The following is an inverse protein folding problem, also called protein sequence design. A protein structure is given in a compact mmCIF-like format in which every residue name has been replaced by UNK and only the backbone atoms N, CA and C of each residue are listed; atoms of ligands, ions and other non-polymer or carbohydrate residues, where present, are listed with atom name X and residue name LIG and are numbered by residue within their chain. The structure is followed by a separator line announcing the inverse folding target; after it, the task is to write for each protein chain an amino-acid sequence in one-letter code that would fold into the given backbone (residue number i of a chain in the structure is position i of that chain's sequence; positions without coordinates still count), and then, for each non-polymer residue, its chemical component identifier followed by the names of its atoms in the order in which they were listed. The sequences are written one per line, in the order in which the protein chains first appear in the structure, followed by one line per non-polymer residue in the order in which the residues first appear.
data_IF_100969585876
#
_entry.id   IF_100969585876
#
_cell.length_a   1.000
_cell.length_b   1.000
_cell.length_c   1.000
_cell.angle_alpha   90.00
_cell.angle_beta   90.00
_cell.angle_gamma   90.00
#
_symmetry.space_group_name_H-M   'P 1'
#
loop_
_entity.id
_entity.type
_entity.pdbx_description
1 polymer ?
#
# COMPACT_ATOMS: atom_id res chain seq x y z
N UNK A 1 -1.51 -4.19 10.05
CA UNK A 1 -2.52 -4.43 9.18
C UNK A 1 -3.51 -3.52 9.63
N UNK A 2 -3.92 -2.29 8.98
CA UNK A 2 -4.65 -1.50 9.48
C UNK A 2 -6.41 -1.60 8.12
N UNK A 3 -6.54 -1.01 8.30
CA UNK A 3 -7.62 -0.77 7.06
C UNK A 3 -7.64 -1.19 5.66
N UNK A 4 -6.24 -0.03 4.83
CA UNK A 4 -6.01 -0.70 3.70
C UNK A 4 -5.50 -1.83 3.63
N UNK A 5 -4.00 -2.55 4.61
CA UNK A 5 -3.59 -4.03 4.89
C UNK A 5 -4.52 -5.05 4.81
N UNK A 6 -5.87 -4.92 5.60
CA UNK A 6 -6.64 -6.06 5.47
C UNK A 6 -7.64 -6.32 3.93
N UNK A 7 -7.38 -5.24 3.33
CA UNK A 7 -8.04 -5.30 2.07
C UNK A 7 -7.30 -5.99 1.22
N UNK A 8 -5.79 -5.75 1.01
CA UNK A 8 -4.66 -6.37 0.88
C UNK A 8 -4.83 -7.36 0.99
N UNK A 9 -4.14 -7.88 2.36
CA UNK A 9 -4.58 -9.27 2.55
C UNK A 9 -5.33 -9.98 2.04
N UNK A 10 -6.71 -9.58 2.22
CA UNK A 10 -8.07 -10.13 1.73
C UNK A 10 -8.08 -10.43 -0.28
N UNK A 11 -7.27 -9.27 -0.65
CA UNK A 11 -7.58 -9.49 -2.63
C UNK A 11 -6.15 -10.28 -2.65
N UNK A 12 -5.21 -10.58 -2.06
CA UNK A 12 -4.11 -11.46 -1.91
C UNK A 12 -3.92 -12.81 -1.99
N UNK A 13 -5.03 -13.23 -0.80
CA UNK A 13 -5.40 -14.38 -0.50
C UNK A 13 -6.71 -15.19 -1.52
N UNK A 14 -7.61 -14.07 -2.16
CA UNK A 14 -8.83 -14.53 -3.02
C UNK A 14 -8.00 -14.87 -4.28
N UNK A 15 -6.57 -14.62 -4.68
CA UNK A 15 -5.27 -14.73 -5.73
C UNK A 15 -4.74 -15.93 -5.16
N UNK A 16 -4.90 -17.05 -3.83
CA UNK A 16 -4.16 -17.77 -3.86
C UNK A 16 -2.60 -17.91 -3.20
N UNK A 17 -2.69 -16.32 -2.86
CA UNK A 17 -1.32 -15.98 -2.51
C UNK A 17 -1.17 -16.59 -0.56
N UNK A 18 -0.21 -16.94 -0.15
CA UNK A 18 0.17 -16.65 1.69
C UNK A 18 0.87 -15.64 2.05
N UNK A 19 -0.47 -15.40 2.61
CA UNK A 19 -0.30 -14.10 3.27
C UNK A 19 0.73 -13.80 4.55
N UNK A 20 1.70 -13.21 4.89
CA UNK A 20 2.63 -13.18 6.00
C UNK A 20 2.38 -11.50 6.37
N UNK A 21 2.00 -11.55 7.56
CA UNK A 21 1.26 -10.24 8.33
C UNK A 21 2.37 -9.81 9.37
N UNK A 22 3.14 -8.73 9.39
CA UNK A 22 3.50 -7.98 10.60
C UNK A 22 2.90 -6.72 10.64
N UNK A 23 2.46 -6.71 12.15
CA UNK A 23 1.99 -5.79 12.80
C UNK A 23 2.23 -6.08 14.36
N UNK A 24 2.95 -5.72 14.57
CA UNK A 24 3.62 -5.80 16.19
C UNK A 24 2.48 -4.63 17.11
N UNK A 25 2.04 -3.59 17.22
CA UNK A 25 1.12 -3.03 17.86
C UNK A 25 -0.51 -4.28 17.75
N UNK A 26 -0.60 -4.72 16.75
CA UNK A 26 -1.71 -5.37 16.45
C UNK A 26 -1.50 -6.66 17.61
N UNK A 27 -0.39 -7.82 17.69
CA UNK A 27 0.13 -8.88 17.69
C UNK A 27 -0.05 -8.57 19.63
N UNK A 28 0.07 -7.49 19.99
CA UNK A 28 0.34 -7.29 21.38
C UNK A 28 -1.01 -6.98 22.00
N UNK A 29 -2.21 -6.60 21.23
CA UNK A 29 -3.64 -6.58 21.96
C UNK A 29 -3.97 -7.62 21.62
N UNK A 30 -3.66 -8.12 20.27
CA UNK A 30 -4.64 -9.17 19.69
C UNK A 30 -4.44 -10.87 20.32
N UNK A 31 -3.32 -11.01 19.75
CA UNK A 31 -2.13 -12.11 20.19
C UNK A 31 -1.55 -12.08 18.98
N UNK A 32 -0.09 -12.98 19.19
CA UNK A 32 1.11 -13.26 18.58
C UNK A 32 0.43 -14.32 17.08
N UNK A 33 -0.93 -15.02 17.27
CA UNK A 33 -1.02 -15.84 16.52
C UNK A 33 -1.45 -15.36 14.79
N UNK A 34 -0.97 -16.06 13.72
CA UNK A 34 -1.23 -15.23 12.64
C UNK A 34 -0.63 -13.79 12.52
N UNK A 35 0.80 -13.67 13.31
CA UNK A 35 1.47 -12.52 12.84
C UNK A 35 2.82 -12.85 12.91
N UNK A 36 3.86 -12.56 11.66
CA UNK A 36 5.26 -12.92 12.18
C UNK A 36 6.09 -11.72 11.95
N UNK A 37 7.14 -11.59 12.38
CA UNK A 37 8.49 -11.00 12.63
C UNK A 37 8.61 -10.21 10.96
N UNK A 38 9.14 -9.10 11.30
CA UNK A 38 9.89 -8.26 9.79
C UNK A 38 11.06 -9.19 9.56
N UNK A 39 11.99 -9.96 9.57
CA UNK A 39 12.69 -10.85 9.43
C UNK A 39 12.25 -12.02 8.77
N UNK A 40 10.99 -12.58 9.28
CA UNK A 40 10.34 -13.87 8.28
C UNK A 40 10.05 -13.11 7.23
N UNK A 41 9.25 -11.98 7.17
CA UNK A 41 8.95 -11.66 5.87
C UNK A 41 10.15 -11.31 5.07
N UNK A 42 11.32 -10.64 5.47
CA UNK A 42 12.73 -10.50 4.88
C UNK A 42 13.44 -11.63 4.21
N UNK A 43 13.32 -12.99 4.90
CA UNK A 43 13.77 -14.46 4.82
C UNK A 43 12.72 -14.96 3.30
N UNK A 44 11.37 -14.64 3.31
CA UNK A 44 10.59 -15.64 3.14
C UNK A 44 9.27 -15.19 1.79
N UNK A 45 9.26 -13.39 2.47
CA UNK A 45 8.05 -12.67 1.17
C UNK A 45 8.88 -13.17 -0.45
N UNK A 46 8.09 -12.83 -1.16
CA UNK A 46 8.18 -12.84 -3.01
C UNK A 46 7.96 -11.80 -3.16
N UNK A 47 6.92 -10.79 -2.27
CA UNK A 47 6.55 -9.59 -2.63
C UNK A 47 6.30 -8.90 -1.01
N UNK A 48 6.95 -7.81 -1.05
CA UNK A 48 7.04 -7.21 0.36
C UNK A 48 6.09 -5.57 -0.10
N UNK A 49 5.36 -5.63 0.62
CA UNK A 49 4.43 -3.92 0.78
C UNK A 49 4.10 -3.71 2.21
N UNK A 50 3.87 -2.50 2.04
CA UNK A 50 4.13 -1.48 3.24
C UNK A 50 2.70 -0.76 2.86
N UNK A 51 1.55 -0.84 4.74
CA UNK A 51 0.71 -0.23 4.74
C UNK A 51 0.28 0.55 6.08
N UNK A 52 1.66 0.88 6.50
CA UNK A 52 1.66 1.67 7.65
C UNK A 52 1.72 3.28 7.75
N UNK A 53 0.99 3.96 8.85
CA UNK A 53 1.34 5.44 9.45
C UNK A 53 3.18 5.12 8.92
N UNK A 54 3.55 7.04 9.09
CA UNK A 54 4.87 6.97 9.42
C UNK A 54 4.66 7.44 11.15
N UNK A 55 4.95 6.61 11.75
CA UNK A 55 5.77 7.35 13.26
C UNK A 55 7.13 7.32 12.92
N UNK A 56 7.95 8.77 13.79
CA UNK A 56 9.21 8.55 13.83
C UNK A 56 9.71 8.75 15.31
N UNK A 57 8.88 8.03 16.01
CA UNK A 57 9.54 7.62 17.29
C UNK A 57 8.64 6.91 18.25
N UNK A 58 8.92 6.34 19.30
CA UNK A 58 8.72 5.11 20.28
C UNK A 58 8.89 3.82 19.71
N UNK A 59 8.09 3.05 20.69
CA UNK A 59 8.62 1.37 20.24
C UNK A 59 8.41 0.87 18.76
N UNK A 60 7.44 1.41 18.28
CA UNK A 60 6.73 1.30 17.20
C UNK A 60 7.08 1.99 15.75
N UNK A 61 7.72 3.13 16.18
CA UNK A 61 8.25 3.81 15.22
C UNK A 61 8.82 2.82 14.00
N UNK A 62 8.11 3.34 12.63
CA UNK A 62 8.23 2.89 11.21
C UNK A 62 8.67 3.73 10.29
N UNK A 63 9.35 4.91 10.42
CA UNK A 63 10.67 5.61 9.83
C UNK A 63 11.53 4.67 9.20
N UNK A 64 11.76 4.39 8.14
CA UNK A 64 12.99 3.47 7.84
C UNK A 64 13.20 1.80 8.57
N UNK A 65 11.45 1.70 8.47
CA UNK A 65 11.33 0.27 8.77
C UNK A 65 11.85 -0.79 7.64
N UNK A 66 12.00 -0.33 6.66
CA UNK A 66 12.79 -1.13 5.36
C UNK A 66 13.96 -0.03 5.52
N UNK A 67 14.91 -0.32 6.54
CA UNK A 67 16.17 0.23 6.55
C UNK A 67 17.18 -0.91 5.91
N UNK A 68 18.47 -0.28 5.79
CA UNK A 68 19.65 -1.45 5.60
C UNK A 68 19.45 -3.07 6.33
N UNK A 69 19.39 -3.16 7.14
CA UNK A 69 19.07 -4.47 7.97
C UNK A 69 18.58 -5.35 7.44
N UNK A 70 17.49 -5.00 7.27
CA UNK A 70 16.04 -4.85 6.64
C UNK A 70 16.46 -5.96 5.46
N UNK A 71 16.70 -4.57 3.83
CA UNK A 71 17.53 -5.23 3.01
C UNK A 71 18.23 -5.82 2.77
N UNK A 72 19.30 -6.21 3.93
CA UNK A 72 20.68 -6.98 4.09
C UNK A 72 19.69 -8.54 4.46
N UNK A 73 18.55 -8.58 4.84
CA UNK A 73 18.22 -9.88 5.34
C UNK A 73 17.58 -10.59 4.06
N UNK A 74 16.94 -9.97 3.05
CA UNK A 74 16.37 -10.47 1.92
C UNK A 74 17.02 -11.88 1.55
N UNK A 75 16.28 -12.81 1.19
CA UNK A 75 16.51 -13.89 0.70
C UNK A 75 16.13 -14.54 -0.69
N UNK A 76 15.11 -14.22 -0.40
CA UNK A 76 13.93 -14.33 -2.34
C UNK A 76 14.14 -13.32 -3.28
N UNK A 77 14.60 -12.25 -3.41
CA UNK A 77 14.69 -11.18 -4.16
C UNK A 77 13.31 -10.66 -4.07
N UNK A 78 12.56 -10.30 -3.23
CA UNK A 78 10.69 -9.81 -3.72
C UNK A 78 10.93 -8.75 -4.54
N UNK A 79 9.61 -8.62 -4.85
CA UNK A 79 9.13 -7.43 -5.47
C UNK A 79 8.93 -6.55 -4.75
N UNK A 80 8.82 -5.14 -4.15
CA UNK A 80 9.18 -4.02 -3.20
C UNK A 80 8.18 -2.77 -3.94
N UNK A 81 6.77 -3.47 -2.90
CA UNK A 81 6.39 -2.20 -3.23
C UNK A 81 5.77 -0.84 -1.90
N UNK A 82 5.92 0.09 -1.97
CA UNK A 82 5.79 1.15 -0.89
C UNK A 82 4.33 2.55 -1.57
N UNK A 83 3.32 2.39 -1.16
CA UNK A 83 2.08 2.71 -1.55
C UNK A 83 1.43 3.54 -0.06
N UNK A 84 2.63 3.58 0.95
CA UNK A 84 2.32 3.99 2.14
C UNK A 84 2.99 5.44 2.79
N UNK A 85 3.78 5.53 2.77
CA UNK A 85 4.67 6.40 3.25
C UNK A 85 6.19 6.62 2.80
N UNK A 86 6.88 7.84 1.96
CA UNK A 86 8.20 7.35 1.41
C UNK A 86 9.01 7.17 2.86
N UNK A 87 9.02 8.16 3.76
CA UNK A 87 10.08 7.36 4.50
C UNK A 87 9.99 5.86 5.77
N UNK A 88 9.29 5.11 5.41
CA UNK A 88 8.81 3.84 5.80
C UNK A 88 9.98 3.13 5.18
N UNK A 89 10.64 3.63 4.12
CA UNK A 89 11.99 3.07 3.86
C UNK A 89 13.19 3.97 4.01
N UNK A 90 13.96 3.78 3.98
CA UNK A 90 15.58 4.47 3.70
C UNK A 90 15.48 4.14 1.98
N UNK A 91 15.99 5.85 1.62
CA UNK A 91 16.18 5.74 0.25
C UNK A 91 17.51 5.16 -0.32
N UNK A 92 18.11 5.34 0.88
CA UNK A 92 20.00 4.89 -0.09
C UNK A 92 20.12 3.73 0.38
N UNK A 93 19.77 3.25 1.21
CA UNK A 93 19.68 1.56 1.74
C UNK A 93 18.74 0.92 0.85
N UNK A 94 17.55 1.49 0.12
CA UNK A 94 16.72 1.04 -0.99
C UNK A 94 17.65 0.76 -2.45
N UNK A 95 17.88 1.91 -2.88
CA UNK A 95 18.71 2.15 -3.91
C UNK A 95 19.87 1.29 -3.73
N UNK A 96 20.75 1.28 -2.80
CA UNK A 96 21.83 0.20 -2.97
C UNK A 96 21.33 -1.58 -2.76
N UNK A 97 19.97 -1.74 -1.92
CA UNK A 97 19.68 -3.11 -1.83
C UNK A 97 19.57 -3.38 -3.56
N UNK A 98 18.74 -2.59 -4.09
CA UNK A 98 18.19 -2.29 -5.72
C UNK A 98 19.46 -2.92 -6.70
N UNK A 99 20.37 -2.03 -6.41
CA UNK A 99 21.27 -2.20 -7.53
C UNK A 99 22.35 -3.84 -7.20
N UNK A 100 22.35 -4.26 -5.43
CA UNK A 100 23.26 -5.15 -5.44
C UNK A 100 22.31 -6.53 -6.29
N UNK A 101 21.04 -6.59 -6.52
CA UNK A 101 20.13 -7.52 -6.93
C UNK A 101 19.32 -7.84 -6.45
N UNK A 102 19.20 -7.46 -5.08
CA UNK A 102 18.33 -8.37 -4.13
C UNK A 102 17.41 -7.67 -3.67
N UNK A 103 16.63 -7.01 -4.64
CA UNK A 103 15.04 -6.77 -4.64
C UNK A 103 15.09 -6.61 -7.06
N UNK A 104 13.94 -7.71 -6.92
CA UNK A 104 13.97 -7.97 -8.99
C UNK A 104 13.40 -6.83 -8.95
N UNK A 105 11.93 -6.35 -8.78
CA UNK A 105 10.89 -5.45 -9.06
C UNK A 105 10.84 -4.50 -7.67
N UNK A 106 10.73 -3.01 -8.37
CA UNK A 106 10.79 -1.80 -7.37
C UNK A 106 9.24 -0.92 -7.90
N UNK A 107 8.15 -0.86 -6.93
CA UNK A 107 7.07 -0.46 -6.90
C UNK A 107 6.99 1.24 -6.22
N UNK A 108 6.95 2.01 -6.42
CA UNK A 108 6.88 3.32 -5.65
C UNK A 108 5.99 3.89 -5.89
N UNK A 109 4.89 4.50 -4.82
CA UNK A 109 4.17 5.70 -5.20
C UNK A 109 4.26 6.38 -4.05
N UNK A 110 5.16 6.39 -2.95
CA UNK A 110 5.27 7.60 -2.16
C UNK A 110 6.74 7.45 -1.88
N UNK A 111 7.42 8.85 -1.89
CA UNK A 111 8.91 8.96 -2.00
C UNK A 111 9.27 9.82 -1.04
N UNK A 112 10.54 9.48 -0.20
CA UNK A 112 11.12 10.19 0.67
C UNK A 112 11.66 11.66 0.18
N UNK A 113 11.54 12.72 1.11
CA UNK A 113 11.61 13.93 1.03
C UNK A 113 10.70 14.53 -0.39
N UNK A 114 9.26 14.08 -0.64
CA UNK A 114 8.64 15.02 -1.40
C UNK A 114 8.15 16.26 -1.44
N UNK A 115 8.39 16.90 -2.50
CA UNK A 115 8.50 16.41 -4.16
C UNK A 115 10.46 16.75 -4.54
N UNK A 116 10.95 16.77 -4.09
CA UNK A 116 12.67 16.49 -3.53
C UNK A 116 13.23 15.61 -3.91
N UNK A 117 12.77 14.36 -4.15
CA UNK A 117 12.53 13.00 -4.37
C UNK A 117 13.74 12.09 -5.12
N UNK A 118 14.47 11.42 -4.53
CA UNK A 118 16.07 10.94 -5.59
C UNK A 118 15.67 10.59 -6.83
N UNK A 119 16.36 11.33 -8.28
CA UNK A 119 16.38 11.02 -9.29
C UNK A 119 16.58 10.02 -9.37
N UNK A 120 18.01 8.90 -9.17
CA UNK A 120 18.28 7.10 -9.43
C UNK A 120 17.65 5.98 -8.96
N UNK A 121 16.51 6.61 -7.97
CA UNK A 121 15.97 5.97 -7.33
C UNK A 121 14.46 5.70 -8.42
N UNK A 122 14.04 6.58 -9.30
CA UNK A 122 13.37 6.92 -9.80
C UNK A 122 13.49 6.32 -11.15
N UNK A 123 14.77 6.60 -11.52
CA UNK A 123 15.07 5.71 -12.87
C UNK A 123 14.77 4.14 -12.63
N UNK A 124 15.14 3.55 -11.30
CA UNK A 124 15.11 2.49 -11.22
C UNK A 124 13.80 1.39 -11.02
N UNK A 125 13.02 2.84 -10.72
CA UNK A 125 11.69 1.87 -10.12
C UNK A 125 11.07 1.69 -11.65
N UNK A 126 10.15 0.17 -11.04
CA UNK A 126 9.31 -0.41 -11.99
C UNK A 126 8.42 0.28 -12.61
N UNK A 127 7.49 0.56 -11.49
CA UNK A 127 6.18 1.39 -11.36
C UNK A 127 6.62 2.48 -10.71
N UNK A 128 6.69 4.08 -11.23
CA UNK A 128 6.58 5.09 -10.24
C UNK A 128 5.49 6.21 -10.90
N UNK A 129 4.74 6.46 -8.97
CA UNK A 129 3.21 7.12 -9.38
C UNK A 129 4.34 7.91 -7.98
N UNK A 130 2.87 9.41 -8.83
CA UNK A 130 2.94 10.54 -7.85
C UNK A 130 2.09 10.77 -6.92
N UNK A 131 2.63 9.47 -5.96
CA UNK A 131 1.79 9.64 -4.57
C UNK A 131 0.03 10.07 -4.97
N UNK A 132 -0.20 8.75 -5.96
CA UNK A 132 -1.83 8.93 -6.25
C UNK A 132 -2.53 7.09 -5.99
N UNK A 133 -1.79 6.67 -5.36
CA UNK A 133 -2.59 5.25 -4.93
C UNK A 133 -3.56 5.61 -3.79
N UNK A 134 -3.98 6.61 -3.18
CA UNK A 134 -5.01 6.48 -2.54
C UNK A 134 -6.20 7.71 -2.73
N UNK A 135 -5.75 8.19 -4.40
CA UNK A 135 -6.14 9.44 -4.71
C UNK A 135 -7.55 8.97 -5.86
N UNK A 136 -8.39 8.29 -5.08
CA UNK A 136 -9.64 8.08 -5.79
C UNK A 136 -10.74 9.10 -5.93
N UNK A 137 -12.06 9.13 -6.21
CA UNK A 137 -13.55 10.28 -6.12
C UNK A 137 -14.10 9.61 -5.29
N UNK A 138 -13.68 8.04 -5.00
CA UNK A 138 -14.57 7.06 -4.44
C UNK A 138 -13.88 6.92 -2.62
N UNK A 139 -12.60 7.36 -2.39
CA UNK A 139 -11.88 7.57 -1.50
C UNK A 139 -11.94 8.79 -1.03
N UNK A 140 -12.34 9.94 -1.78
CA UNK A 140 -12.31 11.58 -1.17
C UNK A 140 -13.88 11.38 -0.74
N UNK A 141 -14.70 10.87 -1.42
CA UNK A 141 -15.89 10.99 -1.41
C UNK A 141 -16.68 10.30 -0.27
N UNK A 142 -15.88 9.26 0.64
CA UNK A 142 -15.82 8.44 1.66
C UNK A 142 -15.07 9.09 2.91
N UNK A 143 -14.42 9.94 2.31
CA UNK A 143 -13.17 10.70 3.54
C UNK A 143 -14.56 11.50 3.76
N UNK A 144 -14.76 12.35 3.37
CA UNK A 144 -15.75 13.38 3.28
C UNK A 144 -17.11 13.10 4.14
N UNK A 145 -17.62 12.07 3.81
CA UNK A 145 -19.21 10.67 4.51
C UNK A 145 -18.31 10.81 6.24
N UNK A 146 -17.20 10.26 5.91
CA UNK A 146 -16.77 9.83 7.21
C UNK A 146 -16.51 10.56 8.28
N UNK A 147 -15.57 11.98 7.98
CA UNK A 147 -16.01 13.12 8.80
C UNK A 147 -17.36 13.60 8.98
N UNK A 148 -18.12 14.14 8.32
CA UNK A 148 -19.37 14.35 8.36
C UNK A 148 -20.29 13.37 9.25
N UNK A 149 -20.12 11.98 9.77
CA UNK A 149 -20.86 11.12 10.35
C UNK A 149 -20.25 10.91 11.32
N UNK A 150 -18.58 11.85 11.50
CA UNK A 150 -18.45 11.33 12.79
C UNK A 150 -18.73 13.21 13.92
N UNK A 151 -18.96 14.19 13.02
CA UNK A 151 -19.52 15.62 13.62
C UNK A 151 -20.68 15.44 13.96
N UNK A 152 -21.73 14.44 13.17
CA UNK A 152 -23.18 14.28 13.46
C UNK A 152 -23.31 13.43 15.25
N UNK A 153 -21.82 12.60 15.51
CA UNK A 153 -22.00 11.61 16.54
C UNK A 153 -21.32 12.54 17.72
N UNK A 154 -20.46 13.34 17.61
CA UNK A 154 -19.59 14.50 18.31
C UNK A 154 -20.92 14.94 18.67
N UNK A 155 -21.76 16.06 17.77
CA UNK A 155 -22.18 17.14 18.55
C UNK A 155 -23.51 16.72 18.68
N UNK A 156 -24.13 15.43 18.55
CA UNK A 156 -25.55 15.23 18.30
C UNK A 156 -26.42 15.32 17.77
N UNK A 157 -25.66 16.37 16.40
CA UNK A 157 -26.72 16.73 15.39
C UNK A 157 -26.90 15.73 14.25
N UNK A 158 -28.03 16.33 13.54
CA UNK A 158 -28.14 15.24 12.30
C UNK A 158 -27.74 16.20 10.96
N UNK A 159 -27.18 15.75 10.18
CA UNK A 159 -26.71 16.25 8.86
C UNK A 159 -27.67 15.55 8.10
N UNK A 160 -28.18 16.10 6.97
CA UNK A 160 -29.32 15.88 6.11
C UNK A 160 -28.62 15.10 4.84
N UNK A 161 -27.62 16.14 4.47
CA UNK A 161 -27.16 15.81 3.08
C UNK A 161 -26.22 14.67 3.18
N UNK A 162 -25.52 14.35 3.80
CA UNK A 162 -24.60 13.21 3.85
C UNK A 162 -24.36 12.13 2.63
N UNK A 163 -25.99 12.07 2.41
CA UNK A 163 -26.04 10.69 1.21
C UNK A 163 -25.69 11.46 -0.20
N UNK A 164 -25.88 12.80 -0.56
CA UNK A 164 -25.46 13.86 -1.64
C UNK A 164 -24.08 13.52 -1.79
N UNK A 165 -23.07 13.14 -0.85
CA UNK A 165 -21.87 13.12 -1.36
C UNK A 165 -21.10 11.95 -1.80
N UNK A 166 -21.72 12.48 -3.38
CA UNK A 166 -21.52 10.88 -4.49
C UNK A 166 -20.01 11.07 -5.08
N UNK A 167 -19.18 10.39 -5.50
CA UNK A 167 -18.57 10.48 -6.58
C UNK A 167 -18.96 10.59 -7.69
N UNK A 168 -18.35 11.43 -8.69
CA UNK A 168 -19.20 11.10 -10.07
C UNK A 168 -18.90 9.95 -10.47
N UNK A 169 -19.64 9.38 -11.34
CA UNK A 169 -19.82 8.04 -11.92
C UNK A 169 -18.45 7.60 -12.70
N UNK A 170 -17.75 6.32 -12.75
CA UNK A 170 -16.81 6.48 -13.90
C UNK A 170 -16.86 5.79 -15.30
N UNK A 171 -16.03 6.45 -16.25
CA UNK A 171 -16.34 6.58 -17.64
C UNK A 171 -17.00 4.95 -17.89
N UNK A 172 -16.12 4.12 -17.30
CA UNK A 172 -16.71 2.80 -17.40
C UNK A 172 -17.51 1.89 -16.48
N UNK A 173 -18.70 2.16 -15.97
CA UNK A 173 -19.43 1.96 -14.84
C UNK A 173 -19.30 0.43 -15.23
N UNK A 174 -18.96 -0.74 -16.10
CA UNK A 174 -19.19 -1.97 -16.15
C UNK A 174 -18.25 -2.54 -17.10
N UNK A 175 -17.83 -3.35 -16.60
CA UNK A 175 -16.96 -3.91 -17.02
C UNK A 175 -16.95 -5.83 -17.80
N UNK A 176 -17.30 -5.64 -18.71
CA UNK A 176 -17.46 -7.20 -19.51
C UNK A 176 -16.39 -7.92 -19.28
N UNK A 177 -16.38 -8.71 -18.86
CA UNK A 177 -15.27 -9.87 -18.77
C UNK A 177 -15.22 -10.86 -20.11
N UNK A 178 -16.21 -10.67 -20.53
CA UNK A 178 -16.20 -11.68 -22.11
C UNK A 178 -15.59 -10.91 -23.29
N UNK A 179 -15.17 -9.71 -22.75
CA UNK A 179 -14.36 -9.09 -24.42
C UNK A 179 -13.23 -9.47 -24.36
N UNK A 180 -12.52 -10.06 -23.26
CA UNK A 180 -10.98 -10.40 -22.71
C UNK A 180 -11.39 -12.05 -23.26
N UNK A 181 -10.22 -12.62 -23.99
CA UNK A 181 -9.87 -13.85 -24.17
C UNK A 181 -9.06 -14.56 -23.22
N UNK A 182 -8.52 -13.85 -22.27
CA UNK A 182 -7.33 -14.40 -21.47
C UNK A 182 -7.22 -13.31 -20.32
N UNK A 183 -6.72 -13.86 -18.92
CA UNK A 183 -6.72 -13.00 -18.05
C UNK A 183 -7.94 -12.03 -17.83
N UNK A 184 -8.43 -12.31 -17.77
CA UNK A 184 -9.98 -11.56 -18.07
C UNK A 184 -9.93 -10.68 -16.56
N UNK A 185 -9.37 -11.33 -15.08
CA UNK A 185 -9.61 -10.23 -14.05
C UNK A 185 -8.81 -9.47 -14.17
N UNK A 186 -7.27 -9.67 -14.94
CA UNK A 186 -6.30 -9.08 -14.59
C UNK A 186 -6.17 -7.89 -15.90
N UNK A 187 -6.98 -7.84 -16.74
CA UNK A 187 -7.91 -6.98 -17.97
C UNK A 187 -8.68 -6.36 -17.36
N UNK A 188 -9.65 -6.37 -16.60
CA UNK A 188 -10.62 -5.47 -16.10
C UNK A 188 -10.08 -4.50 -14.93
N UNK A 189 -8.89 -5.28 -14.20
CA UNK A 189 -8.36 -4.92 -12.83
C UNK A 189 -7.57 -3.40 -14.06
N UNK A 190 -7.01 -3.24 -15.13
CA UNK A 190 -6.08 -2.86 -15.69
C UNK A 190 -7.08 -1.77 -16.72
N UNK A 191 -8.01 -2.14 -16.96
CA UNK A 191 -9.04 -1.29 -17.35
C UNK A 191 -9.90 -0.25 -16.80
N UNK A 192 -9.80 -0.45 -14.97
CA UNK A 192 -10.21 0.29 -14.43
C UNK A 192 -9.35 1.26 -13.74
N UNK A 193 -7.70 0.52 -13.63
CA UNK A 193 -7.14 1.79 -13.75
C UNK A 193 -5.56 1.02 -14.24
N UNK A 194 -4.95 1.40 -15.01
CA UNK A 194 -3.63 1.37 -15.76
C UNK A 194 -1.96 2.46 -15.32
N UNK A 195 -1.54 1.86 -13.86
CA UNK A 195 -0.16 2.84 -13.34
C UNK A 195 0.80 3.06 -14.53
N UNK A 196 0.57 2.17 -15.52
CA UNK A 196 1.70 2.27 -16.33
C UNK A 196 0.65 3.58 -18.09
N UNK A 197 0.22 3.34 -17.91
CA UNK A 197 -0.52 4.75 -18.55
C UNK A 197 -0.13 6.22 -18.73
#
# INVERSE_FOLDING_TARGET
VGHVGKEVEKLCSAYGMNVLRNDPPRAEKEGKDGFVSLETIAEQADIVTFHTPLTKEGRFATRHLAGEDFFRKLQRKPWFVNASRGAVHDTDALLHARKEGKISELILDCWENEPDINRELLELATIATPHIAGFSADGKANGTRMCLKNIEKFFQVKIEKISEVIPPAPETPVIDLNRFDRNRIEQAILTSFNPLA
#
